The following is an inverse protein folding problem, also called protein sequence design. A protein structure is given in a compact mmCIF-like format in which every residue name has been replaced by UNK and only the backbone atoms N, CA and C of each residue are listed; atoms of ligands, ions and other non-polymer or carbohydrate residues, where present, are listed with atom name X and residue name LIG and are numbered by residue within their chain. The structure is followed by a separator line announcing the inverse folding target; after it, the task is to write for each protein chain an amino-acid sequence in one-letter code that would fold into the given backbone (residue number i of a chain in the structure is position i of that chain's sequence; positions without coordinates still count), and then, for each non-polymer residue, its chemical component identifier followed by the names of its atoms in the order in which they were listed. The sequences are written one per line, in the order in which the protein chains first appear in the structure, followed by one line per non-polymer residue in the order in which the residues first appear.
data_IF_556535213796
#
_entry.id   IF_556535213796
#
_cell.length_a   1.000
_cell.length_b   1.000
_cell.length_c   1.000
_cell.angle_alpha   90.00
_cell.angle_beta   90.00
_cell.angle_gamma   90.00
#
_symmetry.space_group_name_H-M   'P 1'
#
loop_
_entity.id
_entity.type
_entity.pdbx_description
1 polymer ?
#
# COMPACT_ATOMS: atom_id res chain seq x y z
N UNK A 1 9.04 -4.54 -19.22
CA UNK A 1 8.51 -5.84 -18.37
C UNK A 1 7.11 -5.91 -19.42
N UNK A 2 7.29 -7.48 -19.20
CA UNK A 2 5.58 -8.05 -19.59
C UNK A 2 4.54 -7.24 -18.93
N UNK A 3 3.35 -7.28 -19.54
CA UNK A 3 2.19 -7.01 -18.30
C UNK A 3 2.37 -8.40 -17.17
N UNK A 4 1.91 -9.86 -17.65
CA UNK A 4 2.20 -10.31 -16.83
C UNK A 4 3.02 -10.60 -15.37
N UNK A 5 4.25 -10.76 -16.19
CA UNK A 5 4.99 -10.45 -15.24
C UNK A 5 5.13 -8.82 -13.75
N UNK A 6 4.62 -7.78 -14.62
CA UNK A 6 4.15 -6.83 -14.03
C UNK A 6 3.34 -6.89 -12.46
N UNK A 7 1.73 -7.64 -13.33
CA UNK A 7 1.08 -7.96 -12.50
C UNK A 7 1.48 -8.98 -11.39
N UNK A 8 2.40 -9.93 -11.53
CA UNK A 8 2.66 -11.12 -10.05
C UNK A 8 3.43 -9.97 -9.99
N UNK A 9 4.30 -9.30 -10.10
CA UNK A 9 5.10 -8.30 -9.14
C UNK A 9 4.65 -6.94 -8.58
N UNK A 10 3.48 -6.86 -9.15
CA UNK A 10 2.21 -5.48 -8.11
C UNK A 10 1.90 -6.67 -7.08
N UNK A 11 0.89 -7.80 -7.52
CA UNK A 11 0.27 -8.79 -6.70
C UNK A 11 1.29 -9.49 -5.57
N UNK A 12 2.56 -9.46 -5.97
CA UNK A 12 3.27 -9.82 -4.45
C UNK A 12 3.59 -9.10 -3.44
N UNK A 13 3.84 -7.76 -4.08
CA UNK A 13 3.84 -6.64 -3.07
C UNK A 13 2.72 -6.12 -2.16
N UNK A 14 1.70 -6.16 -2.64
CA UNK A 14 0.50 -6.13 -2.11
C UNK A 14 -0.03 -7.14 -1.51
N UNK A 15 0.59 -8.00 -1.15
CA UNK A 15 0.21 -9.25 -0.64
C UNK A 15 1.29 -8.96 0.49
N UNK A 16 2.69 -8.88 0.58
CA UNK A 16 3.65 -8.30 1.08
C UNK A 16 3.30 -7.28 2.26
N UNK A 17 2.88 -5.98 1.63
CA UNK A 17 2.74 -4.96 2.29
C UNK A 17 1.33 -5.93 3.18
N UNK A 18 0.34 -6.20 2.84
CA UNK A 18 -0.68 -6.29 3.52
C UNK A 18 -0.52 -7.17 4.91
N UNK A 19 0.15 -8.08 4.53
CA UNK A 19 0.94 -8.97 5.54
C UNK A 19 1.98 -8.50 6.57
N UNK A 20 2.32 -7.04 6.25
CA UNK A 20 3.19 -7.16 7.38
C UNK A 20 2.33 -5.67 8.11
N UNK A 21 1.67 -5.35 7.54
CA UNK A 21 0.29 -4.50 8.23
C UNK A 21 -0.56 -5.33 8.80
N UNK A 22 -0.60 -6.80 8.83
CA UNK A 22 -1.29 -7.50 9.81
C UNK A 22 -2.93 -7.36 9.08
N UNK A 23 -3.18 -6.84 7.87
CA UNK A 23 -4.43 -6.90 7.20
C UNK A 23 -4.76 -8.08 6.25
N UNK A 24 -6.44 -8.11 6.47
CA UNK A 24 -6.73 -9.45 5.71
C UNK A 24 -7.21 -8.86 4.51
N UNK A 25 -7.25 -10.15 3.65
CA UNK A 25 -7.98 -9.59 2.41
C UNK A 25 -9.36 -8.71 2.48
N UNK A 26 -10.42 -9.27 3.19
CA UNK A 26 -11.57 -8.92 3.44
C UNK A 26 -11.38 -7.14 3.81
N UNK A 27 -10.91 -6.81 4.61
CA UNK A 27 -10.39 -5.69 5.24
C UNK A 27 -9.91 -4.60 3.84
N UNK A 28 -8.74 -5.04 2.87
CA UNK A 28 -8.40 -3.99 2.18
C UNK A 28 -9.46 -3.80 1.02
N UNK A 29 -10.19 -5.17 1.00
CA UNK A 29 -11.32 -5.46 0.02
C UNK A 29 -12.17 -4.14 0.33
N UNK A 30 -13.17 -4.14 1.60
CA UNK A 30 -13.86 -3.16 2.20
C UNK A 30 -13.28 -1.65 1.74
N UNK A 31 -11.70 -1.05 2.12
CA UNK A 31 -11.05 -0.10 1.87
C UNK A 31 -11.23 0.32 0.42
N UNK A 32 -11.18 -0.80 -0.36
CA UNK A 32 -11.45 -0.34 -2.14
C UNK A 32 -12.87 -0.22 -2.55
N UNK A 33 -13.89 -0.83 -2.50
CA UNK A 33 -14.92 -0.93 -2.37
C UNK A 33 -14.75 -2.22 -3.71
N UNK A 34 -13.91 -3.52 -2.90
CA UNK A 34 -14.20 -4.25 -3.67
C UNK A 34 -14.71 -5.95 -3.43
N UNK A 35 -14.86 -7.26 -3.48
CA UNK A 35 -14.71 -8.44 -2.54
C UNK A 35 -13.12 -8.54 -1.96
N UNK A 36 -13.18 -9.82 -1.42
CA UNK A 36 -11.81 -10.21 -1.06
C UNK A 36 -11.39 -11.18 -2.14
N UNK A 37 -12.53 -11.90 -2.67
CA UNK A 37 -12.12 -12.77 -4.06
C UNK A 37 -11.07 -12.07 -5.27
N UNK A 38 -11.64 -10.22 -5.04
CA UNK A 38 -10.95 -9.45 -6.25
C UNK A 38 -9.44 -9.01 -5.65
N UNK A 39 -9.54 -8.96 -4.27
CA UNK A 39 -7.94 -8.59 -3.43
C UNK A 39 -7.14 -10.20 -3.68
N UNK A 40 -7.48 -11.24 -3.75
CA UNK A 40 -6.82 -12.38 -3.74
C UNK A 40 -5.86 -12.38 -5.32
N UNK A 41 -7.16 -12.14 -6.56
CA UNK A 41 -6.90 -12.07 -7.64
C UNK A 41 -5.71 -11.45 -7.64
N UNK A 42 -6.17 -9.90 -7.28
CA UNK A 42 -4.88 -9.01 -7.71
C UNK A 42 -3.67 -9.14 -6.72
N UNK A 43 -3.82 -10.27 -5.80
CA UNK A 43 -2.27 -10.68 -5.27
C UNK A 43 -1.53 -11.59 -5.97
N UNK A 44 -2.49 -12.63 -6.71
CA UNK A 44 -1.82 -13.37 -7.48
C UNK A 44 -1.53 -13.05 -9.12
N UNK A 45 -2.17 -12.05 -9.24
CA UNK A 45 -1.33 -11.65 -10.62
C UNK A 45 -2.80 -12.08 -12.05
N UNK A 46 -4.01 -12.73 -11.68
CA UNK A 46 -4.50 -13.51 -12.15
C UNK A 46 -5.74 -12.34 -13.16
N UNK A 47 -6.00 -11.50 -12.45
CA UNK A 47 -6.17 -10.03 -12.89
C UNK A 47 -5.80 -8.88 -13.52
N UNK A 48 -5.53 -7.78 -14.25
CA UNK A 48 -5.54 -6.52 -14.12
C UNK A 48 -5.22 -5.58 -13.06
N UNK A 49 -3.93 -5.68 -12.26
CA UNK A 49 -4.18 -5.13 -11.29
C UNK A 49 -3.06 -4.10 -11.73
N UNK A 50 -2.89 -3.15 -13.04
CA UNK A 50 -1.68 -2.52 -13.55
C UNK A 50 -2.51 -1.20 -13.77
N UNK A 51 -3.93 -0.91 -13.91
CA UNK A 51 -4.54 0.14 -14.09
C UNK A 51 -4.29 1.39 -12.65
N UNK A 52 -4.68 3.02 -13.48
CA UNK A 52 -4.17 3.96 -12.48
C UNK A 52 -5.36 3.16 -11.27
N UNK A 53 -6.47 3.64 -11.70
CA UNK A 53 -7.48 3.28 -10.07
C UNK A 53 -7.44 2.21 -9.27
N UNK A 54 -7.00 1.36 -9.99
CA UNK A 54 -6.47 0.27 -8.97
C UNK A 54 -5.45 0.36 -8.14
N UNK A 55 -4.23 0.82 -8.54
CA UNK A 55 -2.71 0.92 -8.26
C UNK A 55 -3.25 2.45 -7.15
N UNK A 56 -4.12 3.14 -7.57
CA UNK A 56 -4.37 4.01 -6.36
C UNK A 56 -5.12 3.68 -5.36
N UNK A 57 -6.07 3.03 -5.45
CA UNK A 57 -6.82 2.34 -4.52
C UNK A 57 -5.58 1.53 -3.36
N UNK A 58 -5.04 0.81 -4.28
CA UNK A 58 -4.25 -0.34 -3.22
C UNK A 58 -2.85 0.89 -2.75
N UNK A 59 -2.39 2.07 -3.41
CA UNK A 59 -1.55 2.26 -2.91
C UNK A 59 -2.52 3.05 -1.17
N UNK A 60 -3.28 3.41 -1.59
CA UNK A 60 -3.85 4.35 -0.11
C UNK A 60 -4.41 3.38 0.64
N UNK A 61 -4.89 1.64 -0.04
CA UNK A 61 -5.51 1.00 1.53
C UNK A 61 -4.04 0.52 2.21
N UNK A 62 -3.03 0.52 1.45
CA UNK A 62 -1.49 -0.30 1.92
C UNK A 62 -0.86 0.95 2.67
N UNK A 63 -0.50 2.14 2.41
CA UNK A 63 0.02 3.34 2.45
C UNK A 63 1.54 3.23 1.99
N UNK A 64 1.45 2.55 0.47
CA UNK A 64 2.76 2.35 -0.26
C UNK A 64 2.55 3.29 -1.25
N UNK A 65 3.84 3.46 -2.24
CA UNK A 65 3.78 4.65 -3.23
C UNK A 65 3.19 3.47 -4.08
N UNK A 66 2.69 4.43 -5.61
CA UNK A 66 2.33 3.45 -6.67
C UNK A 66 3.85 2.96 -6.99
N UNK A 67 4.88 3.81 -7.24
CA UNK A 67 6.41 3.72 -7.52
C UNK A 67 6.51 2.08 -6.83
N UNK A 68 6.24 2.25 -5.62
CA UNK A 68 6.99 0.79 -4.87
C UNK A 68 6.42 -0.01 -4.90
N UNK A 69 4.37 -0.37 -5.74
CA UNK A 69 3.76 -1.30 -5.95
C UNK A 69 4.72 -1.61 -7.46
N UNK A 70 4.87 -0.95 -8.29
CA UNK A 70 5.37 -1.25 -9.79
C UNK A 70 6.76 -1.56 -9.59
N UNK A 71 7.37 -1.84 -8.52
CA UNK A 71 8.73 -2.22 -8.55
C UNK A 71 10.01 -0.93 -9.15
N UNK A 72 9.22 0.77 -8.88
CA UNK A 72 9.90 1.36 -9.11
C UNK A 72 11.13 1.98 -8.01
N UNK A 73 10.41 1.58 -7.25
CA UNK A 73 11.50 2.11 -6.04
C UNK A 73 11.21 1.20 -4.64
N UNK A 74 12.42 1.00 -3.96
CA UNK A 74 12.41 0.40 -2.85
C UNK A 74 11.95 0.85 -1.87
N UNK A 75 11.02 1.80 -1.57
CA UNK A 75 10.99 3.20 -0.53
C UNK A 75 9.38 3.13 -0.72
N UNK A 76 9.01 2.42 0.33
CA UNK A 76 7.26 2.26 -0.05
C UNK A 76 6.29 3.22 0.32
N UNK A 77 7.06 3.69 1.60
CA UNK A 77 6.28 4.77 2.26
C UNK A 77 6.51 6.52 1.49
N UNK A 78 5.76 6.98 1.53
CA UNK A 78 5.75 8.42 1.45
C UNK A 78 6.28 9.62 2.55
N UNK A 79 7.59 9.93 2.10
CA UNK A 79 8.26 10.79 3.47
C UNK A 79 7.37 11.45 4.14
N UNK A 80 6.83 12.66 3.44
CA UNK A 80 6.01 13.53 4.04
C UNK A 80 5.07 13.35 4.99
N UNK A 81 3.99 11.98 4.88
CA UNK A 81 3.11 11.71 5.80
C UNK A 81 3.75 11.08 6.94
N UNK A 82 4.67 10.58 6.94
CA UNK A 82 5.77 10.07 8.35
C UNK A 82 5.74 10.94 8.96
N UNK A 83 6.86 11.89 8.23
CA UNK A 83 7.40 12.82 8.83
C UNK A 83 6.45 13.68 9.95
N UNK A 84 5.31 14.07 8.97
CA UNK A 84 4.34 14.83 9.93
C UNK A 84 3.69 13.77 10.95
N UNK A 85 3.62 12.72 11.16
CA UNK A 85 2.92 11.73 12.13
C UNK A 85 4.31 11.90 13.24
N UNK A 86 5.28 11.65 12.44
CA UNK A 86 5.78 11.37 14.08
C UNK A 86 5.98 12.43 14.60
N UNK A 87 6.22 14.26 13.61
CA UNK A 87 6.00 15.29 14.25
C UNK A 87 4.93 15.61 15.83
N UNK A 88 3.68 15.09 15.26
CA UNK A 88 2.78 15.28 15.63
C UNK A 88 3.08 14.74 17.27
N UNK A 89 2.92 13.48 16.91
CA UNK A 89 3.49 12.13 18.57
C UNK A 89 4.58 13.09 19.67
N UNK A 90 5.67 13.39 18.83
CA UNK A 90 6.91 14.07 19.20
C UNK A 90 6.87 15.34 20.27
N UNK A 91 5.28 15.94 19.53
CA UNK A 91 5.08 17.42 20.51
C UNK A 91 4.17 16.95 21.27
N UNK A 92 3.50 15.80 21.48
CA UNK A 92 2.59 15.75 22.71
C UNK A 92 3.56 15.19 23.43
N UNK A 93 4.13 15.54 23.40
CA UNK A 93 5.00 14.48 23.77
C UNK A 93 5.88 14.37 23.46
N UNK A 94 5.40 15.09 23.28
CA UNK A 94 5.73 15.69 22.56
C UNK A 94 5.76 16.10 22.32
N UNK A 95 5.23 15.92 22.27
CA UNK A 95 5.04 17.14 22.08
C UNK A 95 5.38 17.17 22.21
N UNK A 96 5.61 17.30 22.51
CA UNK A 96 5.66 17.36 22.08
C UNK A 96 6.04 17.11 21.32
N UNK A 97 5.98 17.41 21.97
CA UNK A 97 6.58 17.17 21.45
C UNK A 97 7.26 17.70 21.10
N UNK A 98 7.57 17.46 21.54
CA UNK A 98 7.33 18.27 20.71
C UNK A 98 7.57 18.56 20.85
N UNK A 99 8.12 18.90 21.19
CA UNK A 99 8.27 19.18 20.95
C UNK A 99 8.53 19.69 21.17
N UNK A 100 8.49 19.28 21.32
CA UNK A 100 9.13 19.95 21.05
C UNK A 100 8.80 19.87 21.07
#
# INVERSE_FOLDING_TARGET
MKDKELRKLIGSRVKQRRLELNLTQPYVAEKMGVTASTILRYENGSIDNTKKMVLEGLSEALHVSVEWLKGETDEYETDITDKRELQIRDAMGDILIFDS
#
